data_IF_253633265710
#
_entry.id   IF_253633265710
#
_cell.length_a   1.000
_cell.length_b   1.000
_cell.length_c   1.000
_cell.angle_alpha   90.00
_cell.angle_beta   90.00
_cell.angle_gamma   90.00
#
_symmetry.space_group_name_H-M   'P 1'
#
loop_
_entity.id
_entity.type
_entity.pdbx_description
1 polymer ?
#
# COMPACT_ATOMS: atom_id res chain seq x y z
N UNK A 1 -72.88 15.08 -14.24
CA UNK A 1 -72.14 14.88 -14.34
C UNK A 1 -70.47 14.99 -14.96
N UNK A 2 -69.82 15.14 -13.82
CA UNK A 2 -68.44 15.12 -14.09
C UNK A 2 -67.38 13.97 -14.81
N UNK A 3 -67.43 14.35 -15.98
CA UNK A 3 -66.11 13.62 -16.73
C UNK A 3 -64.65 13.28 -15.90
N UNK A 4 -64.55 12.16 -15.30
CA UNK A 4 -63.08 11.83 -14.74
C UNK A 4 -62.00 11.52 -15.62
N UNK A 5 -61.22 12.67 -16.01
CA UNK A 5 -60.14 12.62 -16.84
C UNK A 5 -58.80 11.87 -16.02
N UNK A 6 -58.86 10.18 -15.66
CA UNK A 6 -57.92 9.53 -14.88
C UNK A 6 -56.64 10.06 -16.29
N UNK A 7 -55.48 10.73 -15.28
CA UNK A 7 -54.38 10.87 -15.55
C UNK A 7 -54.01 9.31 -15.38
N UNK A 8 -52.99 8.86 -16.46
CA UNK A 8 -51.82 7.56 -16.18
C UNK A 8 -50.80 8.06 -16.45
N UNK A 9 -50.06 8.72 -14.99
CA UNK A 9 -48.69 8.80 -14.76
C UNK A 9 -47.49 7.69 -15.35
N UNK A 10 -47.03 7.88 -16.18
CA UNK A 10 -46.20 7.16 -16.98
C UNK A 10 -45.24 6.62 -16.25
N UNK A 11 -44.60 5.11 -15.76
CA UNK A 11 -43.69 4.43 -15.00
C UNK A 11 -42.55 5.53 -15.27
N UNK A 12 -41.59 6.19 -14.04
CA UNK A 12 -39.94 6.79 -14.55
C UNK A 12 -38.97 6.00 -15.02
N UNK A 13 -38.71 6.09 -16.21
CA UNK A 13 -37.45 5.29 -17.01
C UNK A 13 -36.41 5.25 -16.16
N UNK A 14 -36.33 4.14 -14.98
CA UNK A 14 -35.13 3.82 -14.89
C UNK A 14 -33.78 4.16 -15.17
N UNK A 15 -33.44 5.46 -15.80
CA UNK A 15 -31.64 5.60 -16.26
C UNK A 15 -30.83 4.43 -15.68
N UNK A 16 -30.29 3.78 -16.66
CA UNK A 16 -29.10 2.96 -16.39
C UNK A 16 -27.72 4.34 -15.72
N UNK A 17 -27.16 3.48 -14.08
CA UNK A 17 -26.27 3.86 -14.04
C UNK A 17 -24.74 4.02 -14.71
N UNK A 18 -23.74 5.48 -14.68
CA UNK A 18 -22.58 5.13 -15.40
C UNK A 18 -21.79 3.55 -14.79
N UNK A 19 -21.50 2.81 -15.38
CA UNK A 19 -20.44 2.26 -14.21
C UNK A 19 -19.25 2.09 -14.48
N UNK A 20 -18.73 2.97 -15.42
CA UNK A 20 -17.12 3.59 -15.22
C UNK A 20 -17.15 5.67 -14.91
N UNK A 21 -15.76 5.95 -14.62
CA UNK A 21 -15.36 7.10 -14.92
C UNK A 21 -15.52 7.74 -16.00
N UNK A 22 -15.62 8.82 -16.08
CA UNK A 22 -15.57 9.50 -17.68
C UNK A 22 -14.13 9.99 -17.27
N UNK A 23 -13.05 9.54 -18.08
CA UNK A 23 -11.51 10.06 -18.70
C UNK A 23 -11.65 11.62 -18.41
N UNK A 24 -12.72 12.34 -19.02
CA UNK A 24 -12.29 13.87 -19.04
C UNK A 24 -12.46 14.62 -17.79
N UNK A 25 -13.66 13.51 -16.77
CA UNK A 25 -14.14 14.75 -15.46
C UNK A 25 -13.14 14.95 -14.80
N UNK A 26 -13.37 16.11 -14.54
CA UNK A 26 -12.40 16.85 -13.16
C UNK A 26 -13.00 15.99 -11.79
N UNK A 27 -12.05 16.12 -11.01
CA UNK A 27 -12.55 15.18 -9.66
C UNK A 27 -13.09 16.08 -8.75
N UNK A 28 -13.99 16.27 -8.07
CA UNK A 28 -14.30 16.81 -6.86
C UNK A 28 -13.23 17.00 -5.81
N UNK A 29 -12.47 18.28 -5.55
CA UNK A 29 -11.45 18.84 -4.77
C UNK A 29 -11.74 19.20 -3.46
N UNK A 30 -13.00 19.57 -3.61
CA UNK A 30 -13.42 19.74 -1.92
C UNK A 30 -13.79 18.41 -1.13
N UNK A 31 -14.45 17.40 -2.02
CA UNK A 31 -14.66 16.30 -1.22
C UNK A 31 -13.20 15.75 -1.02
N UNK A 32 -12.29 15.68 -1.97
CA UNK A 32 -10.89 15.21 -2.08
C UNK A 32 -10.33 15.90 -0.56
N UNK A 33 -10.29 16.98 -0.42
CA UNK A 33 -9.66 17.67 0.69
C UNK A 33 -10.59 17.35 2.18
N UNK A 34 -11.74 17.19 1.92
CA UNK A 34 -12.47 16.74 2.74
C UNK A 34 -11.98 15.36 3.97
N UNK A 35 -12.11 14.65 2.83
CA UNK A 35 -11.40 13.06 2.54
C UNK A 35 -10.02 12.93 3.45
N UNK A 36 -8.84 13.77 3.08
CA UNK A 36 -7.42 13.92 3.46
C UNK A 36 -7.47 14.70 4.85
N UNK A 37 -8.18 15.24 4.76
CA UNK A 37 -8.42 16.84 6.63
C UNK A 37 -8.93 15.85 7.35
N UNK A 38 -9.76 14.90 7.85
CA UNK A 38 -9.74 13.75 8.76
C UNK A 38 -8.79 13.50 9.89
N UNK A 39 -8.97 13.33 10.54
CA UNK A 39 -7.92 13.09 11.92
C UNK A 39 -8.23 12.18 12.60
N UNK A 40 -7.03 11.58 13.11
CA UNK A 40 -6.68 9.90 13.70
C UNK A 40 -7.06 10.58 15.05
N UNK A 41 -7.61 9.61 15.81
CA UNK A 41 -8.28 10.01 16.43
C UNK A 41 -7.22 8.62 17.56
N UNK A 42 -6.51 8.75 18.48
CA UNK A 42 -5.34 7.62 19.27
C UNK A 42 -6.28 7.16 19.86
N UNK A 43 -7.37 7.53 20.85
CA UNK A 43 -8.41 6.36 21.39
C UNK A 43 -8.88 5.50 20.12
N UNK A 44 -9.37 5.69 19.22
CA UNK A 44 -9.53 4.52 18.22
C UNK A 44 -8.42 3.40 18.02
N UNK A 45 -7.07 3.86 17.71
CA UNK A 45 -6.13 2.67 18.26
C UNK A 45 -5.62 2.61 19.64
N UNK A 46 -6.22 1.52 20.26
CA UNK A 46 -5.84 1.59 21.68
C UNK A 46 -4.34 0.92 21.89
N UNK A 47 -3.85 0.21 20.95
CA UNK A 47 -2.79 -0.69 20.92
C UNK A 47 -1.61 0.01 19.76
N UNK A 48 -1.57 1.04 19.40
CA UNK A 48 -0.66 2.12 18.92
C UNK A 48 -0.16 2.56 20.24
N UNK A 49 1.10 2.76 19.86
CA UNK A 49 2.18 3.55 20.97
C UNK A 49 1.93 5.43 20.92
N UNK A 50 1.65 5.38 19.93
CA UNK A 50 1.15 6.87 19.10
C UNK A 50 0.79 6.50 17.94
N UNK A 51 0.09 8.39 17.77
CA UNK A 51 -0.41 8.91 16.68
C UNK A 51 0.35 10.05 15.87
N UNK A 52 0.85 9.88 14.85
CA UNK A 52 1.82 11.13 14.06
C UNK A 52 1.80 11.51 12.70
N UNK A 53 1.27 12.23 12.54
CA UNK A 53 0.45 13.22 10.67
C UNK A 53 -0.73 12.35 11.04
N UNK A 54 -1.18 11.62 11.78
CA UNK A 54 -2.49 11.10 10.96
C UNK A 54 -2.07 9.33 10.93
N UNK A 55 -0.81 8.79 11.46
CA UNK A 55 -0.29 7.54 11.21
C UNK A 55 -0.32 6.77 12.57
N UNK A 56 -0.86 5.82 12.72
CA UNK A 56 -0.86 5.24 14.07
C UNK A 56 0.49 4.40 13.92
N UNK A 57 1.14 4.77 15.14
CA UNK A 57 2.51 4.09 15.32
C UNK A 57 2.22 3.08 16.02
N UNK A 58 2.99 1.74 15.94
CA UNK A 58 2.43 0.55 16.75
C UNK A 58 4.29 0.25 17.17
N UNK A 59 4.13 -0.33 18.30
CA UNK A 59 5.61 -1.26 18.57
C UNK A 59 5.57 -2.48 18.53
N UNK A 60 6.07 -3.15 17.77
CA UNK A 60 5.60 -4.50 17.65
C UNK A 60 6.85 -5.25 18.60
N UNK A 61 7.33 -4.75 19.31
CA UNK A 61 8.43 -5.29 20.14
C UNK A 61 6.94 -5.55 21.77
N UNK A 62 6.37 -4.88 21.62
CA UNK A 62 5.49 -5.58 22.83
C UNK A 62 3.90 -6.61 22.16
N UNK A 63 3.97 -6.55 20.81
CA UNK A 63 2.97 -7.59 20.59
C UNK A 63 3.24 -8.77 21.43
N UNK A 64 1.84 -9.67 21.92
CA UNK A 64 2.27 -10.86 23.05
C UNK A 64 1.15 -11.71 21.73
N UNK A 65 2.24 -11.89 20.67
CA UNK A 65 1.59 -13.28 19.78
C UNK A 65 1.37 -14.54 20.34
N UNK A 66 1.48 -14.78 21.75
CA UNK A 66 1.04 -15.97 22.40
C UNK A 66 -0.41 -15.90 22.83
N UNK A 67 -0.75 -14.92 23.29
CA UNK A 67 -2.43 -14.20 23.54
C UNK A 67 -3.06 -14.24 21.76
N UNK A 68 -4.29 -15.52 21.96
CA UNK A 68 -5.07 -15.07 21.10
C UNK A 68 -5.89 -14.14 20.92
N UNK A 69 -6.16 -13.57 22.53
CA UNK A 69 -7.35 -12.54 21.62
C UNK A 69 -6.75 -11.24 21.33
N UNK A 70 -4.89 -11.16 22.02
CA UNK A 70 -4.71 -10.06 21.26
C UNK A 70 -4.21 -10.11 20.34
N UNK A 71 -3.96 -11.33 19.67
CA UNK A 71 -3.86 -11.14 17.98
C UNK A 71 -5.25 -10.76 17.49
N UNK A 72 -6.09 -11.63 17.46
CA UNK A 72 -7.76 -10.92 16.90
C UNK A 72 -7.63 -9.97 17.22
N UNK A 73 -7.62 -8.83 18.47
CA UNK A 73 -7.78 -7.84 18.74
C UNK A 73 -6.61 -6.95 17.86
N UNK A 74 -5.37 -6.96 17.57
CA UNK A 74 -4.28 -6.01 17.00
C UNK A 74 -4.82 -6.33 15.42
N UNK A 75 -5.46 -7.70 15.38
CA UNK A 75 -5.85 -7.63 13.44
C UNK A 75 -6.75 -7.24 13.10
N UNK A 76 -8.00 -7.15 14.16
CA UNK A 76 -9.09 -6.25 13.20
C UNK A 76 -8.81 -4.55 13.71
N UNK A 77 -8.29 -4.48 14.64
CA UNK A 77 -7.34 -2.41 14.70
C UNK A 77 -6.67 -2.51 13.33
N UNK A 78 -5.83 -3.00 12.80
CA UNK A 78 -4.89 -3.25 11.63
C UNK A 78 -6.05 -2.93 10.70
N UNK A 79 -6.91 -4.02 10.56
CA UNK A 79 -7.44 -3.87 9.23
C UNK A 79 -8.76 -2.47 9.13
N UNK A 80 -8.86 -2.01 10.42
CA UNK A 80 -10.13 -1.03 10.80
C UNK A 80 -8.55 0.27 10.13
N UNK A 81 -7.31 0.34 9.96
CA UNK A 81 -6.86 1.22 10.12
C UNK A 81 -7.01 1.27 8.47
N UNK A 82 -6.22 -0.08 7.59
CA UNK A 82 -6.32 0.25 6.49
C UNK A 82 -7.94 0.33 5.73
N UNK A 83 -8.77 -0.21 6.64
CA UNK A 83 -10.21 0.09 5.42
C UNK A 83 -10.82 1.44 5.48
N UNK A 84 -11.15 1.87 6.61
CA UNK A 84 -11.49 3.37 6.60
C UNK A 84 -11.13 4.02 7.61
N UNK A 85 -9.83 3.71 8.02
CA UNK A 85 -9.25 4.45 9.10
C UNK A 85 -7.64 5.21 7.84
N UNK A 86 -6.59 5.47 8.55
CA UNK A 86 -5.56 6.12 7.89
C UNK A 86 -5.48 5.77 6.70
N UNK A 87 -5.36 4.50 6.37
CA UNK A 87 -5.08 3.26 5.56
C UNK A 87 -3.50 3.18 5.21
N UNK A 88 -2.68 3.38 6.27
CA UNK A 88 -1.33 3.29 6.64
C UNK A 88 -1.29 3.51 7.69
N UNK A 89 -0.46 2.50 8.41
CA UNK A 89 0.16 2.37 10.18
C UNK A 89 2.16 2.19 9.79
N UNK A 90 2.97 2.35 11.16
CA UNK A 90 4.20 1.81 10.99
C UNK A 90 3.91 1.02 12.49
N UNK A 91 4.79 -0.29 11.66
CA UNK A 91 5.15 -0.92 13.03
C UNK A 91 6.54 -1.18 13.03
N UNK A 92 6.64 -0.18 14.57
CA UNK A 92 8.43 0.19 14.84
C UNK A 92 8.90 -1.62 15.49
N UNK A 93 10.39 -1.66 15.30
CA UNK A 93 10.66 -2.52 16.25
C UNK A 93 10.26 -4.34 15.02
N UNK A 94 9.70 -4.33 13.45
CA UNK A 94 9.35 -5.25 12.78
C UNK A 94 10.45 -5.90 12.79
N UNK A 95 11.73 -5.39 12.76
CA UNK A 95 12.87 -6.51 13.04
C UNK A 95 13.73 -5.51 14.26
N UNK A 96 14.39 -6.24 15.49
CA UNK A 96 14.84 -6.35 16.41
C UNK A 96 16.81 -6.29 15.88
N UNK A 97 16.97 -7.77 15.40
CA UNK A 97 18.13 -7.81 14.83
C UNK A 97 19.06 -7.17 13.80
N UNK A 98 19.58 -6.17 13.77
CA UNK A 98 20.19 -5.26 12.72
C UNK A 98 21.57 -6.09 12.51
N UNK A 99 21.66 -7.03 13.06
CA UNK A 99 22.91 -8.14 12.67
C UNK A 99 22.29 -9.48 11.38
N UNK A 100 20.61 -9.05 11.29
CA UNK A 100 20.62 -10.17 10.43
C UNK A 100 19.89 -9.02 9.32
N UNK A 101 19.57 -7.78 9.44
CA UNK A 101 19.58 -7.38 8.20
C UNK A 101 20.76 -6.80 7.71
N UNK A 102 21.83 -6.69 8.42
CA UNK A 102 23.40 -6.43 7.85
C UNK A 102 23.60 -7.78 6.54
N UNK A 103 23.62 -8.61 7.23
CA UNK A 103 23.55 -9.86 6.62
C UNK A 103 22.87 -10.19 5.60
N UNK A 104 21.14 -10.09 5.30
CA UNK A 104 20.71 -9.55 4.21
C UNK A 104 20.91 -8.64 3.00
N UNK A 105 21.33 -7.50 3.60
CA UNK A 105 21.89 -6.52 2.88
C UNK A 105 23.34 -6.85 1.59
N UNK A 106 24.09 -7.70 2.75
CA UNK A 106 25.49 -8.44 1.99
C UNK A 106 25.05 -9.06 0.90
N UNK A 107 23.95 -10.09 0.97
CA UNK A 107 23.28 -10.75 0.32
C UNK A 107 22.87 -9.87 -0.94
N UNK A 108 22.37 -9.10 -0.69
CA UNK A 108 21.32 -8.32 -1.78
C UNK A 108 22.77 -7.19 -2.18
N UNK A 109 23.83 -7.09 -1.65
CA UNK A 109 24.99 -6.16 -2.84
C UNK A 109 25.43 -7.33 -3.46
N UNK A 110 25.68 -8.43 -3.04
CA UNK A 110 25.83 -9.62 -4.07
C UNK A 110 25.05 -10.11 -4.95
N UNK A 111 23.77 -10.34 -4.97
CA UNK A 111 22.82 -10.34 -5.77
C UNK A 111 23.23 -8.53 -6.91
N UNK A 112 23.17 -7.75 -6.52
CA UNK A 112 23.38 -6.21 -7.50
C UNK A 112 24.36 -6.25 -8.29
N UNK A 113 25.52 -6.97 -7.47
CA UNK A 113 27.10 -7.14 -8.06
C UNK A 113 26.96 -8.01 -9.46
N UNK A 114 26.35 -8.69 -8.97
CA UNK A 114 26.15 -10.30 -10.19
C UNK A 114 25.30 -9.54 -11.42
N UNK A 115 24.33 -9.29 -11.02
CA UNK A 115 23.20 -8.78 -12.01
C UNK A 115 23.94 -7.04 -12.67
N UNK A 116 24.73 -6.61 -12.18
CA UNK A 116 25.47 -5.51 -12.63
C UNK A 116 26.41 -5.74 -14.10
N UNK A 117 27.11 -6.91 -13.77
CA UNK A 117 28.24 -7.46 -14.85
C UNK A 117 27.14 -8.25 -15.80
N UNK A 118 26.08 -8.96 -15.43
CA UNK A 118 25.69 -9.81 -16.74
C UNK A 118 24.58 -9.39 -17.23
N UNK A 119 24.97 -7.70 -17.87
CA UNK A 119 24.13 -7.25 -18.64
C UNK A 119 22.47 -6.56 -18.07
N UNK A 120 22.06 -7.29 -16.65
CA UNK A 120 21.09 -6.35 -16.86
C UNK A 120 19.64 -6.90 -17.21
N UNK A 121 19.70 -8.18 -17.26
CA UNK A 121 18.18 -8.61 -17.84
C UNK A 121 16.94 -7.89 -17.63
N UNK A 122 16.10 -7.29 -18.29
CA UNK A 122 14.29 -6.49 -17.40
C UNK A 122 14.19 -6.00 -16.60
N UNK A 123 15.45 -5.83 -15.50
CA UNK A 123 15.73 -5.35 -14.14
C UNK A 123 15.81 -4.17 -13.90
N UNK A 124 15.81 -2.99 -14.33
CA UNK A 124 16.29 -1.65 -14.42
C UNK A 124 15.27 -0.41 -14.73
N UNK A 125 14.76 -0.19 -14.27
CA UNK A 125 13.69 0.81 -14.73
C UNK A 125 14.48 2.51 -14.51
N UNK A 126 16.00 2.26 -13.89
CA UNK A 126 16.60 3.57 -13.38
C UNK A 126 17.87 3.45 -14.67
N UNK A 127 18.50 5.08 -15.26
CA UNK A 127 19.46 4.89 -15.25
C UNK A 127 20.78 4.89 -14.78
N UNK A 128 21.48 3.91 -15.07
CA UNK A 128 22.79 3.56 -14.36
C UNK A 128 23.54 4.36 -12.88
N UNK A 129 23.39 4.01 -12.15
CA UNK A 129 24.15 5.03 -11.16
C UNK A 129 22.93 5.65 -10.09
N UNK A 130 21.56 5.41 -10.31
CA UNK A 130 20.69 6.43 -9.78
C UNK A 130 20.12 5.36 -8.81
N UNK A 131 19.86 4.61 -8.79
CA UNK A 131 18.99 3.59 -7.99
C UNK A 131 19.04 2.19 -8.42
N UNK A 132 19.15 1.32 -7.32
CA UNK A 132 19.79 -0.02 -7.48
C UNK A 132 17.80 -0.97 -7.58
N UNK A 133 17.78 -1.53 -7.74
CA UNK A 133 16.49 -2.44 -7.55
C UNK A 133 16.91 -3.97 -7.88
N UNK A 134 16.52 -5.37 -6.90
CA UNK A 134 16.07 -6.24 -7.24
C UNK A 134 14.75 -6.91 -7.52
N UNK A 135 14.41 -7.19 -8.32
CA UNK A 135 13.10 -8.05 -8.65
C UNK A 135 12.84 -9.55 -8.33
N UNK A 136 11.98 -9.47 -7.82
CA UNK A 136 12.02 -10.99 -7.02
C UNK A 136 12.96 -11.31 -6.11
N UNK A 137 13.19 -10.08 -5.15
CA UNK A 137 14.07 -10.14 -4.08
C UNK A 137 13.94 -12.02 -3.42
N UNK A 138 12.84 -12.03 -3.17
CA UNK A 138 12.35 -13.31 -2.57
C UNK A 138 13.24 -14.37 -2.96
N UNK A 139 12.86 -15.28 -4.03
CA UNK A 139 13.61 -15.96 -4.55
C UNK A 139 15.11 -15.78 -4.62
N UNK A 140 15.35 -14.57 -5.18
CA UNK A 140 16.69 -14.37 -5.24
C UNK A 140 17.39 -14.44 -3.72
N UNK A 141 17.24 -13.91 -2.44
CA UNK A 141 17.68 -14.01 -1.40
C UNK A 141 17.66 -15.55 -0.67
N UNK A 142 16.45 -16.63 -1.06
CA UNK A 142 16.49 -17.50 -0.74
C UNK A 142 17.82 -18.48 -1.65
N UNK A 143 17.79 -18.18 -2.62
CA UNK A 143 19.39 -19.09 -3.44
C UNK A 143 20.45 -18.37 -2.71
N UNK A 144 20.74 -17.47 -2.88
CA UNK A 144 21.85 -16.19 -2.42
C UNK A 144 22.35 -16.85 -0.80
N UNK A 145 21.29 -16.51 0.36
CA UNK A 145 21.50 -16.86 1.44
C UNK A 145 20.61 -17.10 2.33
N UNK A 146 19.97 -19.06 1.89
CA UNK A 146 19.01 -19.86 2.74
C UNK A 146 18.62 -19.39 3.92
N UNK A 147 19.92 -19.25 4.90
CA UNK A 147 19.72 -19.48 6.42
C UNK A 147 18.79 -17.65 6.41
N UNK A 148 19.69 -16.99 6.55
CA UNK A 148 19.21 -15.51 6.35
C UNK A 148 17.53 -15.11 5.87
N UNK A 149 17.52 -15.89 4.66
CA UNK A 149 16.63 -15.60 4.38
C UNK A 149 15.05 -16.38 5.18
N UNK A 150 15.95 -17.68 5.47
CA UNK A 150 14.59 -18.33 6.71
C UNK A 150 14.20 -17.62 7.49
N UNK A 151 15.08 -17.06 8.31
CA UNK A 151 15.15 -15.94 9.28
C UNK A 151 14.28 -14.78 9.06
N UNK A 152 14.21 -13.83 8.14
CA UNK A 152 13.95 -13.51 7.53
C UNK A 152 11.60 -13.26 7.46
N UNK A 153 11.93 -13.99 6.69
CA UNK A 153 10.76 -14.53 6.20
C UNK A 153 10.08 -15.15 7.21
N UNK A 154 10.12 -16.06 7.97
CA UNK A 154 9.53 -16.93 9.29
C UNK A 154 9.40 -16.40 10.25
N UNK A 155 8.98 -14.41 10.29
CA UNK A 155 9.03 -13.73 11.07
C UNK A 155 7.47 -13.66 11.37
N UNK A 156 6.99 -13.48 12.25
CA UNK A 156 5.36 -13.90 12.98
C UNK A 156 4.63 -12.94 12.60
N UNK A 157 5.00 -11.83 12.50
CA UNK A 157 4.51 -10.49 12.48
C UNK A 157 4.11 -10.10 11.06
N UNK A 158 4.42 -10.96 10.00
CA UNK A 158 4.20 -10.88 8.76
C UNK A 158 2.74 -11.49 8.53
N UNK A 159 2.41 -12.48 9.07
CA UNK A 159 0.98 -13.53 9.70
C UNK A 159 -0.10 -12.48 10.08
N UNK A 160 0.57 -11.59 10.82
CA UNK A 160 -0.94 -10.57 11.44
C UNK A 160 -0.66 -9.17 10.54
N UNK A 161 0.10 -9.10 9.82
CA UNK A 161 -0.18 -7.87 8.73
C UNK A 161 -0.60 -8.60 7.78
N UNK A 162 -0.40 -9.84 7.26
CA UNK A 162 -1.04 -10.25 5.56
C UNK A 162 -2.91 -10.12 6.38
N UNK A 163 -2.83 -11.19 7.46
CA UNK A 163 -3.78 -11.81 7.62
C UNK A 163 -5.33 -10.40 8.01
N UNK A 164 -4.47 -9.52 8.18
CA UNK A 164 -5.25 -8.02 8.82
C UNK A 164 -6.23 -7.57 7.77
N UNK A 165 -5.58 -7.82 6.37
CA UNK A 165 -6.07 -7.71 4.78
C UNK A 165 -6.31 -8.47 4.17
N UNK A 166 -5.15 -9.50 3.68
CA UNK A 166 -5.46 -10.82 2.76
C UNK A 166 -6.38 -11.76 3.51
N UNK A 167 -6.61 -11.86 4.53
CA UNK A 167 -6.87 -13.14 5.11
C UNK A 167 -5.78 -14.32 5.00
N UNK A 168 -5.91 -15.49 4.87
CA UNK A 168 -4.93 -16.52 5.67
C UNK A 168 -4.18 -16.96 4.51
N UNK A 169 -4.45 -16.75 3.91
CA UNK A 169 -4.01 -17.79 2.50
C UNK A 169 -3.64 -16.75 1.66
N UNK A 170 -2.82 -15.46 1.82
CA UNK A 170 -1.79 -14.60 1.40
C UNK A 170 -0.77 -15.38 0.96
N UNK A 171 -0.35 -14.74 -0.35
CA UNK A 171 1.39 -14.57 -0.82
C UNK A 171 2.27 -13.59 -0.50
N UNK A 172 3.30 -13.96 -0.62
CA UNK A 172 4.63 -12.90 -0.71
C UNK A 172 5.34 -12.85 -1.93
N UNK A 173 5.27 -11.37 -2.00
CA UNK A 173 6.31 -11.07 -3.13
C UNK A 173 7.39 -9.88 -2.97
N UNK A 174 8.89 -9.71 -3.10
CA UNK A 174 9.33 -8.76 -2.66
C UNK A 174 10.16 -8.49 -3.54
N UNK A 175 10.39 -7.36 -3.29
CA UNK A 175 11.56 -6.74 -4.46
C UNK A 175 12.40 -5.86 -3.27
N UNK A 176 13.68 -5.15 -3.37
CA UNK A 176 14.68 -4.35 -2.74
C UNK A 176 14.49 -2.88 -4.15
N UNK A 177 14.29 -2.22 -3.36
CA UNK A 177 15.01 -0.88 -3.82
C UNK A 177 15.63 0.00 -2.97
N UNK A 178 17.01 0.49 -3.51
CA UNK A 178 18.04 1.28 -3.14
C UNK A 178 17.91 2.75 -3.56
N UNK A 179 17.50 3.63 -2.77
CA UNK A 179 17.31 5.14 -3.42
C UNK A 179 18.99 5.77 -3.70
N UNK A 180 19.80 5.96 -4.92
CA UNK A 180 21.31 6.33 -3.98
C UNK A 180 20.98 8.20 -3.85
N UNK A 181 21.83 8.69 -3.41
CA UNK A 181 21.70 10.08 -3.48
C UNK A 181 21.91 10.80 -4.79
N UNK A 182 20.97 11.87 -4.58
CA UNK A 182 20.30 12.36 -6.08
C UNK A 182 19.38 11.77 -6.71
N UNK A 183 18.46 10.39 -6.19
CA UNK A 183 17.58 10.16 -6.96
C UNK A 183 16.72 11.40 -6.63
N UNK A 184 15.93 10.84 -8.04
CA UNK A 184 14.17 11.84 -8.04
C UNK A 184 13.58 11.35 -7.11
N UNK A 185 12.28 12.21 -6.77
CA UNK A 185 11.53 11.80 -6.34
C UNK A 185 10.98 10.85 -7.14
N UNK A 186 9.36 10.14 -6.75
CA UNK A 186 8.95 9.60 -7.94
C UNK A 186 7.21 10.11 -7.68
N UNK A 187 6.17 10.36 -8.82
CA UNK A 187 5.43 10.54 -9.04
C UNK A 187 3.87 9.94 -7.76
N UNK A 188 3.53 10.76 -7.30
CA UNK A 188 2.43 10.22 -6.45
C UNK A 188 1.70 9.48 -7.22
N UNK A 189 1.01 7.96 -6.81
CA UNK A 189 0.75 7.20 -6.97
C UNK A 189 -0.54 5.88 -6.13
N UNK A 190 -0.94 5.36 -6.68
CA UNK A 190 -1.79 4.22 -5.70
C UNK A 190 -0.59 3.12 -6.34
N UNK A 191 -0.51 2.28 -5.40
CA UNK A 191 0.04 0.91 -6.16
C UNK A 191 -0.83 0.22 -6.89
N UNK A 192 -0.52 -1.46 -7.39
CA UNK A 192 -1.39 -2.16 -7.92
C UNK A 192 -2.80 -2.79 -7.88
N UNK A 193 -3.41 -2.62 -9.14
CA UNK A 193 -3.55 -3.33 -10.18
C UNK A 193 -3.27 -1.79 -11.00
N UNK A 194 -4.42 -0.97 -10.89
CA UNK A 194 -4.92 0.45 -11.80
C UNK A 194 -3.19 1.46 -11.52
N UNK A 195 -2.59 1.86 -9.93
CA UNK A 195 -1.67 2.52 -10.39
C UNK A 195 -0.68 2.81 -11.24
N UNK A 196 -0.07 2.06 -11.96
CA UNK A 196 0.37 2.28 -12.93
C UNK A 196 0.00 2.65 -14.37
N UNK A 197 -1.05 2.64 -14.60
CA UNK A 197 -1.69 2.48 -15.97
C UNK A 197 -2.36 4.42 -16.00
N UNK A 198 -2.63 4.85 -17.66
CA UNK A 198 -2.65 6.02 -18.01
C UNK A 198 -4.56 6.27 -17.25
N UNK A 199 -4.33 7.73 -17.19
CA UNK A 199 -6.36 7.80 -16.98
C UNK A 199 -7.11 7.25 -18.03
N UNK A 200 -6.66 7.23 -18.87
CA UNK A 200 -7.92 6.70 -20.05
C UNK A 200 -8.05 4.87 -20.66
N UNK A 201 -6.88 4.07 -19.62
CA UNK A 201 -6.62 2.95 -19.22
C UNK A 201 -7.62 2.59 -17.60
N UNK A 202 -7.48 3.41 -17.15
CA UNK A 202 -8.10 3.44 -15.78
C UNK A 202 -9.74 3.66 -16.06
N UNK A 203 -10.32 4.76 -16.95
CA UNK A 203 -11.33 4.98 -17.08
C UNK A 203 -12.12 4.03 -17.49
N UNK A 204 -11.34 3.01 -18.29
CA UNK A 204 -12.28 1.78 -18.88
C UNK A 204 -12.37 0.12 -17.71
N UNK A 205 -12.12 0.91 -16.74
CA UNK A 205 -12.39 -0.44 -15.55
C UNK A 205 -13.40 0.12 -15.12
N UNK A 206 -14.70 -0.94 -14.64
CA UNK A 206 -15.84 -0.49 -13.74
C UNK A 206 -15.22 0.08 -12.24
N UNK A 207 -16.47 1.36 -12.01
CA UNK A 207 -16.00 1.46 -10.18
C UNK A 207 -15.91 0.96 -9.09
N UNK A 208 -16.50 -0.28 -9.73
CA UNK A 208 -16.32 -1.78 -8.57
C UNK A 208 -14.87 -1.82 -8.76
N UNK A 209 -13.99 -2.08 -9.90
CA UNK A 209 -13.51 -2.52 -9.95
C UNK A 209 -12.10 -1.74 -9.62
N UNK A 210 -12.02 -0.15 -9.52
CA UNK A 210 -11.54 0.33 -8.73
C UNK A 210 -11.33 0.23 -7.14
N UNK A 211 -12.43 0.08 -6.40
CA UNK A 211 -12.35 -0.45 -5.70
C UNK A 211 -11.85 -1.63 -5.05
N UNK A 212 -12.15 -2.88 -5.98
CA UNK A 212 -11.57 -4.61 -5.69
C UNK A 212 -10.29 -4.38 -5.86
N UNK A 213 -9.67 -3.48 -6.52
CA UNK A 213 -8.37 -3.92 -7.13
C UNK A 213 -7.31 -2.94 -5.51
N UNK A 214 -7.67 -2.54 -4.98
CA UNK A 214 -7.37 -2.33 -3.74
C UNK A 214 -7.32 -3.11 -2.36
N UNK A 215 -8.62 -3.83 -3.13
CA UNK A 215 -8.41 -5.67 -1.91
C UNK A 215 -7.97 -6.21 -2.30
N UNK A 216 -7.15 -6.07 -3.08
CA UNK A 216 -6.03 -7.79 -3.79
C UNK A 216 -4.67 -7.61 -3.51
N UNK A 217 -4.46 -6.32 -2.82
CA UNK A 217 -2.90 -6.54 -2.63
C UNK A 217 -3.00 -5.53 -0.72
N UNK A 218 -2.34 -5.85 -0.05
CA UNK A 218 -1.13 -5.16 0.78
C UNK A 218 0.11 -4.48 0.42
N UNK A 219 0.84 -3.53 0.59
CA UNK A 219 2.05 -2.99 0.08
C UNK A 219 2.36 -2.36 1.53
N UNK A 220 3.72 -3.12 1.73
CA UNK A 220 4.60 -3.02 3.19
C UNK A 220 5.61 -2.51 3.07
N UNK A 221 6.77 -1.39 3.43
CA UNK A 221 8.53 -1.41 3.31
C UNK A 221 9.03 -1.93 4.25
N UNK A 222 9.71 -2.64 4.52
CA UNK A 222 10.38 -2.90 5.63
C UNK A 222 12.10 -2.17 5.36
N UNK A 223 12.06 -1.03 6.53
CA UNK A 223 13.64 0.06 5.88
C UNK A 223 14.73 -1.17 6.78
N UNK A 224 15.72 -1.43 5.91
CA UNK A 224 16.87 -2.17 6.13
C UNK A 224 17.95 -1.08 6.26
N UNK A 225 17.87 0.27 6.42
CA UNK A 225 18.91 1.21 7.18
C UNK A 225 17.95 2.60 7.45
N UNK A 226 18.47 3.53 8.34
CA UNK A 226 18.06 4.87 8.92
C UNK A 226 17.35 5.25 7.48
N UNK A 227 16.25 5.93 8.15
CA UNK A 227 15.50 6.96 6.89
C UNK A 227 15.21 8.17 7.00
N UNK A 228 16.24 9.02 7.52
CA UNK A 228 16.41 10.54 7.72
C UNK A 228 15.54 11.33 6.43
N UNK A 229 15.10 12.59 6.67
CA UNK A 229 14.21 13.31 5.92
C UNK A 229 15.23 13.38 4.51
N UNK A 230 16.32 13.45 4.55
CA UNK A 230 17.45 13.75 3.32
C UNK A 230 17.83 12.54 2.95
N UNK A 231 17.33 11.23 3.30
CA UNK A 231 17.40 10.33 2.09
C UNK A 231 15.69 9.99 1.34
N UNK A 232 14.76 10.31 1.52
CA UNK A 232 14.17 10.74 0.96
C UNK A 232 12.74 9.84 0.94
N UNK A 233 12.16 9.83 2.46
CA UNK A 233 11.77 8.43 2.42
C UNK A 233 10.18 8.95 1.82
N UNK A 234 9.27 7.36 1.81
CA UNK A 234 8.03 7.82 1.59
C UNK A 234 7.14 8.66 2.29
N UNK A 235 6.44 9.51 0.90
CA UNK A 235 5.19 10.39 1.79
C UNK A 235 4.20 9.51 1.14
N UNK A 236 3.53 9.96 2.48
CA UNK A 236 2.19 9.44 2.18
C UNK A 236 1.07 10.31 2.73
N UNK A 237 0.11 9.91 1.95
CA UNK A 237 -1.49 10.79 2.13
C UNK A 237 -2.85 10.09 2.83
N UNK A 238 -2.58 9.80 4.47
CA UNK A 238 -3.59 9.18 4.94
C UNK A 238 -4.90 9.73 4.62
N UNK A 239 -6.04 8.55 4.64
CA UNK A 239 -7.06 8.83 4.40
C UNK A 239 -7.30 8.87 2.60
N UNK A 240 -6.19 9.02 1.72
CA UNK A 240 -6.54 9.29 0.25
C UNK A 240 -6.92 8.13 -0.18
N UNK A 241 -7.14 7.14 0.07
CA UNK A 241 -7.24 5.50 -0.25
C UNK A 241 -8.97 5.54 -0.10
N UNK A 242 -9.67 5.89 0.95
CA UNK A 242 -11.16 5.91 0.35
C UNK A 242 -11.60 7.54 -0.19
N UNK A 243 -11.07 7.87 -1.13
CA UNK A 243 -11.67 8.66 -2.27
C UNK A 243 -11.65 7.94 -3.55
N UNK A 244 -12.99 7.53 -3.51
CA UNK A 244 -12.94 6.34 -4.85
C UNK A 244 -12.78 6.77 -5.85
N UNK A 245 -11.91 7.88 -6.30
CA UNK A 245 -11.98 8.03 -7.76
C UNK A 245 -10.26 8.26 -8.12
N UNK A 246 -9.38 8.14 -6.83
CA UNK A 246 -7.96 8.40 -6.88
C UNK A 246 -7.32 7.67 -7.43
N UNK A 247 -7.04 6.40 -8.54
CA UNK A 247 -6.61 6.20 -9.29
C UNK A 247 -6.59 6.65 -10.29
N UNK A 248 -7.54 7.55 -10.76
CA UNK A 248 -7.35 8.50 -11.69
C UNK A 248 -6.93 9.74 -11.34
N UNK A 249 -7.55 10.33 -10.20
CA UNK A 249 -7.46 11.62 -9.72
C UNK A 249 -6.14 12.32 -9.30
N UNK A 250 -5.46 11.84 -8.97
CA UNK A 250 -3.63 12.19 -8.97
C UNK A 250 -3.14 12.96 -10.36
N UNK A 251 -3.46 13.02 -11.16
CA UNK A 251 -3.01 13.32 -12.28
C UNK A 251 -3.89 14.76 -13.13
N UNK A 252 -5.05 14.80 -11.93
CA UNK A 252 -5.53 16.43 -12.19
C UNK A 252 -5.45 17.20 -11.79
N UNK A 253 -4.64 18.50 -12.19
CA UNK A 253 -4.11 19.38 -11.73
C UNK A 253 -4.59 20.40 -11.05
#
# INVERSE_FOLDING_TARGET
MPSATMTTTAPAVKQTRSSRYNPNEKQDLEAFKKTVSRQTDAASYPNAVSVANNVPIYNASKFDLSDKNFVEAITDELYDVLSEGPGVYVLEKFYEDDALLNRINEAYNKIIEREAVNGGGGDHFAAKGSNSRIWNSFSKHALEDPDSFYQYFSNPLFKVVCESWLGPAFRMTTQVNIVRPGGKPQTSHRDYHLGFQTKEACAKWPKSMHHTSALLTLQGAVAHSDMPLESGPTRVLPYSQTFAPGFKAYRDP
#
